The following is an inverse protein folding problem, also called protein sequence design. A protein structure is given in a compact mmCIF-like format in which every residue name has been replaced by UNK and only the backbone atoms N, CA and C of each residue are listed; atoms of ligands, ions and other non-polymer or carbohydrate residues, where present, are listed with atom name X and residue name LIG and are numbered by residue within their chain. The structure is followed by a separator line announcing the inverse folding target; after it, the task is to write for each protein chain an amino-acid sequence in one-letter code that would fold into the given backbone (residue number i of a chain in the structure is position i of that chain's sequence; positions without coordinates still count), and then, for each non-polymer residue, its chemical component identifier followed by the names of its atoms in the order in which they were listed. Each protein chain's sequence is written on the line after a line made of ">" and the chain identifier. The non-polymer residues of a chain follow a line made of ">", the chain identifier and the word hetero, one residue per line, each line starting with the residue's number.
data_IF_719649902742
#
_entry.id   IF_719649902742
#
_cell.length_a   1.000
_cell.length_b   1.000
_cell.length_c   1.000
_cell.angle_alpha   90.00
_cell.angle_beta   90.00
_cell.angle_gamma   90.00
#
_symmetry.space_group_name_H-M   'P 1'
#
loop_
_entity.id
_entity.type
_entity.pdbx_description
1 polymer ?
#
# COMPACT_ATOMS: atom_id res chain seq x y z
N UNK A 1 8.49 72.75 1.28
CA UNK A 1 7.56 74.48 2.70
C UNK A 1 6.88 73.02 3.72
N UNK A 2 7.28 73.52 4.48
CA UNK A 2 6.88 73.27 5.87
C UNK A 2 7.06 71.65 6.98
N UNK A 3 7.91 71.65 7.33
CA UNK A 3 8.09 70.37 8.27
C UNK A 3 6.61 71.57 9.64
N UNK A 4 6.91 70.82 11.63
CA UNK A 4 6.87 69.13 11.10
C UNK A 4 6.29 69.70 13.16
N UNK A 5 5.42 68.60 13.57
CA UNK A 5 5.81 68.52 14.87
C UNK A 5 5.77 66.76 15.49
N UNK A 6 6.76 67.19 16.51
CA UNK A 6 7.09 66.22 17.86
C UNK A 6 6.19 66.52 18.94
N UNK A 7 5.62 65.07 19.17
CA UNK A 7 5.14 65.21 20.81
C UNK A 7 6.20 64.45 20.96
N UNK A 8 7.21 64.82 22.79
CA UNK A 8 7.57 63.87 23.58
C UNK A 8 6.50 63.92 24.66
N UNK A 9 6.69 62.95 25.71
CA UNK A 9 6.83 62.85 27.19
C UNK A 9 5.69 61.68 27.75
N UNK A 10 5.65 60.74 28.32
CA UNK A 10 6.45 60.77 29.71
C UNK A 10 6.74 59.34 30.24
N UNK A 11 7.55 59.55 30.90
CA UNK A 11 8.00 58.17 31.93
C UNK A 11 7.23 58.54 33.23
N UNK A 12 6.67 57.10 33.69
CA UNK A 12 6.38 56.96 35.08
C UNK A 12 6.47 55.54 35.49
N UNK A 13 7.63 55.67 36.44
CA UNK A 13 8.40 54.66 37.57
C UNK A 13 7.20 54.96 38.25
N UNK A 14 6.95 53.30 38.74
CA UNK A 14 6.29 53.18 40.12
C UNK A 14 6.79 51.75 41.01
N UNK A 15 7.96 52.11 41.50
CA UNK A 15 8.35 51.08 42.24
C UNK A 15 7.65 50.26 43.66
N UNK A 16 6.96 49.43 43.85
CA UNK A 16 6.34 48.89 44.46
C UNK A 16 6.48 47.38 44.59
N UNK A 17 7.38 47.59 45.71
CA UNK A 17 7.75 46.42 46.83
C UNK A 17 6.75 45.67 47.98
N UNK A 18 6.62 44.00 47.55
CA UNK A 18 5.80 43.53 48.29
C UNK A 18 6.46 42.56 48.45
N UNK A 19 7.55 41.46 49.01
CA UNK A 19 7.45 40.21 49.51
C UNK A 19 6.17 39.41 50.05
N UNK A 20 6.51 38.44 49.28
CA UNK A 20 5.22 37.18 49.43
C UNK A 20 5.61 35.96 48.82
N UNK A 21 6.17 35.27 50.59
CA UNK A 21 6.60 33.54 49.72
C UNK A 21 5.41 32.73 49.50
N UNK A 22 5.34 32.05 48.77
CA UNK A 22 4.18 31.49 48.24
C UNK A 22 4.83 30.24 47.65
N UNK A 23 5.50 28.54 48.32
CA UNK A 23 5.44 27.98 46.91
C UNK A 23 4.75 28.24 45.96
N UNK A 24 4.61 27.98 44.82
CA UNK A 24 4.02 27.50 43.27
C UNK A 24 4.71 26.38 43.06
N UNK A 25 4.37 25.05 42.87
CA UNK A 25 4.94 23.62 42.44
C UNK A 25 4.89 23.85 41.19
N UNK A 26 5.42 23.77 40.24
CA UNK A 26 5.86 23.59 39.03
C UNK A 26 5.32 22.08 38.67
N UNK A 27 4.34 21.90 38.32
CA UNK A 27 4.05 21.05 37.58
C UNK A 27 4.19 20.97 36.12
N UNK A 28 5.68 21.02 36.02
CA UNK A 28 6.04 20.67 34.60
C UNK A 28 5.00 18.55 34.10
N UNK A 29 4.53 19.40 33.23
CA UNK A 29 3.88 18.55 32.46
C UNK A 29 4.99 17.31 32.35
N UNK A 30 5.70 16.34 32.50
CA UNK A 30 6.63 15.58 32.41
C UNK A 30 5.03 14.79 31.73
N UNK A 31 4.89 14.86 30.33
CA UNK A 31 4.45 13.96 29.81
C UNK A 31 5.84 12.70 29.27
N UNK A 32 6.21 11.60 30.35
CA UNK A 32 6.54 10.49 30.25
C UNK A 32 6.10 9.70 28.90
N UNK A 33 6.45 9.86 27.75
CA UNK A 33 6.13 8.69 26.68
C UNK A 33 6.20 7.31 27.24
N UNK A 34 5.64 6.66 28.12
CA UNK A 34 5.74 5.29 28.80
C UNK A 34 5.02 4.44 27.20
N UNK A 35 6.41 4.11 26.52
CA UNK A 35 6.39 3.33 25.60
C UNK A 35 5.72 1.81 26.61
N UNK A 36 4.88 1.65 26.52
CA UNK A 36 4.09 -0.32 26.74
C UNK A 36 4.95 -0.44 25.46
N UNK A 37 6.19 -1.01 25.86
CA UNK A 37 6.60 -2.21 25.56
C UNK A 37 5.88 -3.37 26.09
N UNK A 38 4.98 -4.28 25.47
CA UNK A 38 4.19 -5.03 26.52
C UNK A 38 5.45 -6.54 25.86
N UNK A 39 5.72 -7.07 26.47
CA UNK A 39 6.55 -8.43 27.20
C UNK A 39 6.14 -9.06 25.78
N UNK A 40 6.87 -9.45 24.43
CA UNK A 40 6.52 -10.20 23.43
C UNK A 40 6.30 -11.71 24.49
N UNK A 41 5.07 -12.28 24.35
CA UNK A 41 4.50 -13.32 24.63
C UNK A 41 5.76 -14.50 24.19
N UNK A 42 6.65 -15.45 24.59
CA UNK A 42 7.42 -16.41 24.77
C UNK A 42 6.37 -17.29 24.00
N UNK A 43 6.33 -17.66 22.94
CA UNK A 43 5.89 -18.52 22.47
C UNK A 43 4.76 -18.40 20.57
N UNK A 44 5.52 -16.82 20.25
CA UNK A 44 5.22 -16.59 18.67
C UNK A 44 5.86 -18.01 17.86
N UNK A 45 4.50 -18.78 17.09
CA UNK A 45 4.98 -20.09 16.04
C UNK A 45 6.25 -19.20 15.19
N UNK A 46 7.16 -19.96 14.91
CA UNK A 46 8.14 -19.78 13.68
C UNK A 46 6.92 -18.83 12.55
N UNK A 47 7.10 -18.00 11.80
CA UNK A 47 6.75 -17.90 10.21
C UNK A 47 6.53 -19.11 9.87
N UNK A 48 5.41 -19.38 8.58
CA UNK A 48 5.83 -20.50 8.06
C UNK A 48 7.04 -20.38 6.94
N UNK A 49 7.87 -21.34 6.33
CA UNK A 49 8.41 -21.05 5.49
C UNK A 49 8.16 -20.82 4.45
N UNK A 50 8.93 -19.91 4.20
CA UNK A 50 8.18 -18.77 2.47
C UNK A 50 8.47 -19.92 1.46
N UNK A 51 9.16 -20.78 1.38
CA UNK A 51 9.48 -21.85 0.07
C UNK A 51 8.40 -22.95 0.48
N UNK A 52 7.00 -22.41 0.53
CA UNK A 52 5.64 -22.88 -0.42
C UNK A 52 5.82 -23.32 -1.15
N UNK A 53 5.66 -24.33 -2.20
CA UNK A 53 5.24 -24.47 -3.43
C UNK A 53 4.14 -25.10 -3.05
N UNK A 54 3.12 -24.54 -4.30
CA UNK A 54 1.77 -24.87 -4.99
C UNK A 54 1.66 -25.12 -6.40
N UNK A 55 1.04 -25.86 -7.11
CA UNK A 55 0.96 -26.22 -8.41
C UNK A 55 0.15 -25.34 -9.00
N UNK A 56 -0.46 -24.18 -8.87
CA UNK A 56 -1.32 -23.04 -9.23
C UNK A 56 -1.31 -21.62 -8.38
N UNK A 57 -0.18 -21.54 -8.38
CA UNK A 57 -0.58 -20.02 -6.87
C UNK A 57 -1.52 -18.86 -7.42
N UNK A 58 -1.72 -18.63 -8.33
CA UNK A 58 -2.74 -17.36 -9.52
C UNK A 58 -4.16 -17.97 -9.41
N UNK A 59 -4.37 -19.12 -9.04
CA UNK A 59 -5.78 -19.97 -8.86
C UNK A 59 -6.99 -19.53 -7.80
N UNK A 60 -7.78 -19.17 -7.92
CA UNK A 60 -8.92 -18.39 -7.11
C UNK A 60 -10.23 -19.02 -6.84
N UNK A 61 -10.93 -18.96 -6.11
CA UNK A 61 -12.27 -19.53 -6.33
C UNK A 61 -13.24 -19.23 -7.54
N UNK A 62 -13.50 -19.66 -8.01
CA UNK A 62 -14.79 -19.69 -8.89
C UNK A 62 -15.88 -18.61 -8.40
N UNK A 63 -15.86 -17.69 -9.60
CA UNK A 63 -17.37 -17.27 -8.89
C UNK A 63 -18.33 -17.66 -9.00
N UNK A 64 -19.49 -16.98 -8.33
CA UNK A 64 -21.06 -17.82 -8.30
C UNK A 64 -21.63 -17.40 -10.18
N UNK A 65 -22.55 -18.29 -10.68
CA UNK A 65 -22.98 -18.08 -12.08
C UNK A 65 -23.61 -17.21 -12.18
N UNK A 66 -23.99 -16.35 -11.07
CA UNK A 66 -25.10 -15.26 -11.23
C UNK A 66 -24.56 -13.98 -10.35
N UNK A 67 -23.84 -12.77 -10.25
CA UNK A 67 -23.72 -11.96 -8.86
C UNK A 67 -25.31 -12.24 -8.32
N UNK A 68 -25.61 -11.85 -6.84
CA UNK A 68 -26.68 -11.10 -6.64
C UNK A 68 -26.67 -9.86 -7.12
N UNK A 69 -28.23 -9.11 -6.67
CA UNK A 69 -28.51 -7.92 -7.00
C UNK A 69 -27.92 -7.10 -5.67
N UNK A 70 -27.46 -5.87 -5.96
CA UNK A 70 -27.48 -5.04 -4.55
C UNK A 70 -27.84 -5.23 -2.96
N UNK A 71 -29.64 -5.26 -3.68
CA UNK A 71 -30.57 -5.65 -2.45
C UNK A 71 -30.74 -6.67 -1.78
N UNK A 72 -30.41 -7.84 -2.92
CA UNK A 72 -30.36 -9.34 -2.63
C UNK A 72 -29.27 -10.15 -2.23
N UNK A 73 -28.46 -9.60 -1.14
CA UNK A 73 -27.10 -10.31 -0.62
C UNK A 73 -27.66 -11.59 0.22
N UNK A 74 -27.58 -12.51 -0.27
CA UNK A 74 -27.60 -14.23 0.69
C UNK A 74 -27.18 -13.86 2.36
N UNK A 75 -28.63 -13.50 2.93
CA UNK A 75 -28.89 -13.52 4.35
C UNK A 75 -27.16 -13.66 5.31
N UNK A 76 -26.95 -15.04 4.92
CA UNK A 76 -25.58 -15.57 6.10
C UNK A 76 -24.57 -15.03 5.54
N UNK A 77 -24.36 -14.58 3.98
CA UNK A 77 -23.12 -13.95 3.58
C UNK A 77 -22.66 -12.99 4.10
N UNK A 78 -21.23 -12.72 4.30
CA UNK A 78 -20.42 -11.76 4.81
C UNK A 78 -20.62 -10.66 3.82
N UNK A 79 -21.00 -10.42 2.43
CA UNK A 79 -21.74 -9.21 1.55
C UNK A 79 -23.14 -8.87 2.58
N UNK A 80 -23.71 -9.50 3.22
CA UNK A 80 -24.96 -9.35 4.08
C UNK A 80 -24.46 -8.29 5.30
N UNK A 81 -23.25 -8.88 5.91
CA UNK A 81 -22.77 -8.42 7.26
C UNK A 81 -22.49 -7.11 6.55
N UNK A 82 -20.94 -7.04 5.51
CA UNK A 82 -21.07 -5.82 5.30
C UNK A 82 -21.99 -4.98 5.01
N UNK A 83 -22.70 -4.87 4.24
CA UNK A 83 -24.38 -4.05 3.82
C UNK A 83 -24.93 -4.01 5.64
N UNK A 84 -24.70 -4.30 6.40
CA UNK A 84 -26.04 -4.78 7.57
C UNK A 84 -24.72 -3.56 8.36
N UNK A 85 -23.60 -3.23 8.05
CA UNK A 85 -22.31 -2.69 8.51
C UNK A 85 -22.38 -1.10 8.32
N UNK A 86 -23.08 -1.06 6.70
CA UNK A 86 -23.43 0.27 5.90
C UNK A 86 -22.24 0.58 4.95
N UNK A 87 -20.75 0.11 4.56
CA UNK A 87 -20.01 0.16 4.20
C UNK A 87 -18.97 -1.08 3.89
N UNK A 88 -18.12 -1.04 3.53
CA UNK A 88 -17.19 -1.53 3.05
C UNK A 88 -15.66 -0.74 3.72
N UNK A 89 -14.73 -1.47 4.36
CA UNK A 89 -13.64 -1.34 4.96
C UNK A 89 -12.32 -1.81 4.11
N UNK A 90 -11.53 -1.28 2.87
CA UNK A 90 -10.67 -1.69 2.58
C UNK A 90 -9.14 -1.17 3.14
N UNK A 91 -8.13 -2.09 2.97
CA UNK A 91 -6.34 -1.38 3.67
C UNK A 91 -6.32 -1.43 2.31
N UNK A 92 -5.50 0.21 2.05
CA UNK A 92 -5.03 0.68 0.90
C UNK A 92 -3.74 1.09 0.71
N UNK A 93 -2.84 0.99 -0.01
CA UNK A 93 -1.32 1.87 -0.43
C UNK A 93 -2.01 3.19 -0.35
N UNK A 94 -1.11 4.07 0.10
CA UNK A 94 -1.30 5.40 0.21
C UNK A 94 -0.26 6.51 -0.73
N UNK A 95 0.71 5.20 -1.25
CA UNK A 95 2.21 6.00 -1.79
C UNK A 95 2.29 5.32 -3.26
N UNK A 96 1.56 4.18 -3.65
CA UNK A 96 1.99 3.90 -5.30
C UNK A 96 0.76 4.89 -5.89
N UNK A 97 1.33 5.48 -6.62
CA UNK A 97 0.90 6.66 -7.53
C UNK A 97 0.30 6.10 -8.86
N UNK A 98 -1.42 6.63 -9.03
CA UNK A 98 -2.02 6.05 -9.91
C UNK A 98 -2.88 4.39 -9.48
N UNK A 99 -1.94 4.20 -8.38
CA UNK A 99 -2.76 2.48 -8.18
C UNK A 99 -3.04 2.69 -7.03
N UNK A 100 -2.70 3.38 -5.79
CA UNK A 100 -3.36 3.78 -4.72
C UNK A 100 -2.44 4.88 -3.80
N UNK A 101 -3.03 6.04 -3.94
CA UNK A 101 -2.61 6.98 -3.71
C UNK A 101 -2.75 8.47 -2.99
N UNK A 102 -2.51 9.03 -1.91
CA UNK A 102 -3.14 9.67 -1.13
C UNK A 102 -2.54 11.26 -2.35
N UNK A 103 -3.64 11.77 -3.20
CA UNK A 103 -3.82 13.01 -3.38
C UNK A 103 -3.82 14.19 -2.75
N UNK A 104 -2.54 15.10 -2.92
CA UNK A 104 -2.16 16.10 -1.54
C UNK A 104 -3.43 17.54 -2.17
N UNK A 105 -3.55 17.49 -2.88
CA UNK A 105 -4.70 18.62 -3.63
C UNK A 105 -5.66 18.66 -2.52
N UNK A 106 -6.41 17.00 -2.82
CA UNK A 106 -7.93 16.63 -2.86
C UNK A 106 -8.05 16.17 -1.09
N UNK A 107 -6.88 15.77 -0.63
CA UNK A 107 -6.74 14.74 0.48
C UNK A 107 -7.59 13.51 0.40
N UNK A 108 -8.14 12.88 -0.78
CA UNK A 108 -8.55 11.81 -1.29
C UNK A 108 -7.67 10.75 -1.60
N UNK A 109 -7.94 9.92 -1.27
CA UNK A 109 -7.21 8.38 -1.93
C UNK A 109 -7.76 8.48 -2.65
N UNK A 110 -6.95 8.07 -3.95
CA UNK A 110 -7.86 7.94 -5.18
C UNK A 110 -6.61 6.64 -6.16
N UNK A 111 -6.91 5.89 -7.22
CA UNK A 111 -5.95 5.38 -8.21
C UNK A 111 -7.30 3.99 -8.47
N UNK A 112 -6.29 3.27 -9.69
CA UNK A 112 -6.57 2.05 -10.12
C UNK A 112 -7.45 0.89 -9.09
N UNK A 113 -6.49 0.16 -8.31
CA UNK A 113 -7.22 -0.13 -7.22
C UNK A 113 -8.22 0.19 -6.21
N UNK A 114 -8.57 1.55 -6.30
CA UNK A 114 -9.09 2.45 -5.07
C UNK A 114 -10.80 2.23 -6.65
N UNK A 115 -10.39 2.50 -7.36
CA UNK A 115 -11.73 2.51 -8.72
C UNK A 115 -12.44 0.80 -8.31
N UNK A 116 -11.28 -0.06 -8.25
CA UNK A 116 -11.59 -1.39 -8.56
C UNK A 116 -12.68 -1.50 -7.04
N UNK A 117 -12.02 -1.31 -6.09
CA UNK A 117 -12.70 -1.69 -4.94
C UNK A 117 -14.08 -0.82 -4.24
N UNK A 118 -14.24 0.35 -5.44
CA UNK A 118 -15.22 0.87 -5.27
C UNK A 118 -16.27 0.18 -6.41
N UNK A 119 -16.13 -0.35 -7.31
CA UNK A 119 -17.00 -1.17 -8.26
C UNK A 119 -17.40 -2.22 -7.08
N UNK A 120 -16.60 -3.04 -6.46
CA UNK A 120 -16.62 -4.08 -5.47
C UNK A 120 -17.68 -3.12 -4.13
N UNK A 121 -17.53 -2.22 -3.68
CA UNK A 121 -19.00 -1.50 -3.20
C UNK A 121 -19.77 -1.38 -3.68
N UNK A 122 -19.91 -0.98 -4.92
CA UNK A 122 -21.32 -0.19 -6.00
C UNK A 122 -21.65 -2.12 -6.25
N UNK A 123 -21.36 -3.32 -6.22
CA UNK A 123 -21.97 -4.49 -6.56
C UNK A 123 -22.79 -5.04 -5.37
N UNK A 124 -21.99 -4.63 -3.93
CA UNK A 124 -22.93 -5.00 -2.81
C UNK A 124 -23.95 -3.82 -2.45
N UNK A 125 -23.53 -2.37 -2.72
CA UNK A 125 -24.74 -1.40 -1.94
C UNK A 125 -25.27 -1.07 -2.97
N UNK A 126 -25.79 -0.99 -4.38
CA UNK A 126 -25.70 -0.01 -5.52
C UNK A 126 -25.20 1.24 -5.82
N UNK A 127 -24.00 1.70 -5.18
CA UNK A 127 -23.01 2.90 -5.08
C UNK A 127 -21.71 2.81 -5.08
N UNK A 128 -20.96 3.51 -5.47
CA UNK A 128 -19.29 3.00 -5.19
C UNK A 128 -18.82 3.89 -3.69
N UNK A 129 -19.72 4.60 -3.39
CA UNK A 129 -19.47 5.48 -2.05
C UNK A 129 -19.27 4.90 -0.85
N UNK A 130 -20.08 3.86 -0.65
CA UNK A 130 -20.48 3.09 0.93
C UNK A 130 -19.06 2.40 1.02
N UNK A 131 -17.60 2.56 0.54
CA UNK A 131 -16.79 2.54 1.29
C UNK A 131 -15.65 3.41 2.24
N UNK A 132 -15.10 2.62 3.43
CA UNK A 132 -13.66 3.31 4.11
C UNK A 132 -12.61 2.98 3.84
N UNK A 133 -11.69 3.66 3.60
CA UNK A 133 -10.22 2.88 3.14
C UNK A 133 -9.43 3.53 4.26
N UNK A 134 -8.21 2.13 4.34
CA UNK A 134 -7.75 2.86 5.51
C UNK A 134 -6.16 2.16 5.27
N UNK A 135 -5.42 3.38 5.30
CA UNK A 135 -4.17 3.33 5.15
C UNK A 135 -3.07 2.21 5.73
N UNK A 136 -2.65 1.00 4.87
CA UNK A 136 -1.72 -0.09 5.56
C UNK A 136 -0.33 0.47 5.28
N UNK A 137 0.83 0.26 6.31
CA UNK A 137 1.96 -0.45 5.57
C UNK A 137 2.23 -1.85 4.71
N UNK A 138 2.71 -2.24 4.21
CA UNK A 138 3.08 -3.59 3.16
C UNK A 138 3.19 -4.44 4.51
N UNK A 139 3.96 -4.63 5.69
CA UNK A 139 3.75 -5.87 6.91
C UNK A 139 2.49 -6.12 7.38
N UNK A 140 1.66 -4.68 7.41
CA UNK A 140 0.42 -4.97 7.43
C UNK A 140 -0.35 -5.60 6.81
N UNK A 141 -0.65 -5.60 5.87
CA UNK A 141 -1.74 -6.28 4.68
C UNK A 141 -2.53 -7.19 5.18
N UNK A 142 -1.73 -8.03 5.54
CA UNK A 142 -2.12 -9.76 6.00
C UNK A 142 -3.24 -9.68 7.82
N UNK A 143 -2.27 -9.53 8.53
CA UNK A 143 -2.82 -9.32 9.93
C UNK A 143 -4.13 -8.13 9.78
N UNK A 144 -4.30 -7.45 8.93
CA UNK A 144 -5.32 -6.13 9.21
C UNK A 144 -6.43 -6.95 8.22
N UNK A 145 -6.54 -8.22 7.52
CA UNK A 145 -7.59 -8.43 7.07
C UNK A 145 -7.78 -9.96 8.05
N UNK A 146 -7.12 -10.49 8.66
CA UNK A 146 -7.06 -11.76 9.35
C UNK A 146 -7.34 -11.17 10.95
N UNK A 147 -7.40 -10.45 11.50
CA UNK A 147 -7.84 -9.61 12.08
C UNK A 147 -8.98 -8.84 12.25
N UNK A 148 -10.06 -8.92 11.29
CA UNK A 148 -11.29 -8.28 10.49
C UNK A 148 -10.98 -6.72 10.76
N UNK A 149 -10.31 -6.13 10.99
CA UNK A 149 -9.81 -5.05 10.71
C UNK A 149 -10.31 -3.83 9.49
N UNK A 150 -9.83 -4.53 8.23
CA UNK A 150 -10.80 -4.76 6.91
C UNK A 150 -10.98 -5.65 6.40
N UNK A 151 -12.12 -5.98 5.34
CA UNK A 151 -12.94 -6.45 4.98
C UNK A 151 -12.34 -6.97 3.60
N UNK A 152 -11.42 -6.62 3.23
CA UNK A 152 -10.27 -6.29 1.72
C UNK A 152 -9.28 -5.87 2.10
N UNK A 153 -8.07 -5.96 1.36
CA UNK A 153 -6.84 -5.29 0.75
C UNK A 153 -7.12 -5.44 -0.57
N UNK A 154 -6.46 -4.06 -1.17
CA UNK A 154 -6.13 -3.92 -2.17
C UNK A 154 -5.05 -2.85 -2.38
N UNK A 155 -3.57 -3.80 -2.87
CA UNK A 155 -2.67 -2.76 -2.01
C UNK A 155 -1.48 -3.38 -3.07
N UNK A 156 -1.53 -3.51 -4.45
CA UNK A 156 -0.47 -4.19 -5.12
C UNK A 156 0.05 -5.94 -4.43
N UNK A 157 -0.42 -6.32 -3.89
CA UNK A 157 -0.39 -7.43 -3.57
C UNK A 157 0.28 -8.78 -4.32
N UNK A 158 1.26 -8.99 -4.41
CA UNK A 158 1.77 -10.30 -5.19
C UNK A 158 1.06 -11.44 -4.76
N UNK A 159 0.09 -12.44 -5.43
CA UNK A 159 -0.33 -13.64 -4.97
C UNK A 159 1.39 -14.97 -5.04
N UNK A 160 1.31 -15.44 -3.88
CA UNK A 160 2.12 -16.39 -3.81
C UNK A 160 1.68 -17.61 -3.06
N UNK A 161 2.68 -18.64 -3.26
CA UNK A 161 1.79 -19.61 -2.57
C UNK A 161 2.56 -19.45 -0.97
N UNK A 162 3.00 -18.95 -0.55
CA UNK A 162 3.32 -18.58 0.74
C UNK A 162 2.02 -17.76 1.39
N UNK A 163 2.02 -16.88 0.67
CA UNK A 163 0.56 -15.47 1.10
C UNK A 163 -0.47 -16.53 1.05
N UNK A 164 -1.15 -16.95 -0.02
CA UNK A 164 -1.98 -18.32 0.40
C UNK A 164 -2.39 -19.13 1.59
N UNK A 165 -1.40 -19.13 2.28
CA UNK A 165 -1.47 -19.86 3.53
C UNK A 165 -1.92 -19.14 4.51
N UNK A 166 -1.83 -17.68 4.34
CA UNK A 166 -2.17 -16.34 5.50
C UNK A 166 -3.51 -16.50 4.80
N UNK A 167 -3.74 -16.22 3.48
CA UNK A 167 -5.09 -14.87 3.34
C UNK A 167 -5.45 -15.91 1.57
N UNK A 168 -6.94 -15.80 1.97
CA UNK A 168 -6.89 -16.30 0.60
C UNK A 168 -7.14 -14.66 -0.73
N UNK A 169 -7.38 -14.87 -1.84
CA UNK A 169 -6.89 -14.04 -2.81
C UNK A 169 -8.21 -13.97 -4.16
N UNK A 170 -8.19 -12.72 -4.22
CA UNK A 170 -9.11 -12.99 -5.49
C UNK A 170 -8.46 -13.27 -7.09
N UNK A 171 -9.44 -13.70 -7.97
CA UNK A 171 -8.13 -14.03 -9.79
C UNK A 171 -7.59 -12.51 -9.71
N UNK A 172 -6.29 -12.61 -10.57
CA UNK A 172 -5.28 -11.82 -10.65
C UNK A 172 -6.26 -10.96 -11.72
N UNK A 173 -5.98 -9.38 -11.27
CA UNK A 173 -6.58 -8.50 -11.62
C UNK A 173 -5.41 -7.47 -12.16
N UNK A 174 -4.27 -7.78 -12.57
CA UNK A 174 -3.23 -7.04 -12.82
C UNK A 174 -1.62 -7.28 -13.16
N UNK A 175 -1.01 -7.54 -13.83
CA UNK A 175 0.08 -8.44 -13.94
C UNK A 175 1.40 -7.11 -13.62
N UNK A 176 2.46 -7.46 -12.41
CA UNK A 176 3.62 -6.77 -12.76
C UNK A 176 4.50 -7.53 -13.14
N UNK A 177 5.87 -6.60 -12.75
CA UNK A 177 6.98 -7.57 -12.72
C UNK A 177 7.65 -6.83 -11.71
N UNK A 178 8.91 -7.36 -11.35
CA UNK A 178 10.06 -6.92 -10.34
C UNK A 178 10.74 -6.06 -11.44
N UNK A 179 11.60 -4.65 -11.22
CA UNK A 179 12.41 -4.24 -11.73
C UNK A 179 13.10 -3.32 -11.08
N UNK A 180 13.95 -2.63 -11.73
CA UNK A 180 14.99 -1.85 -10.81
C UNK A 180 14.59 -0.13 -11.29
N UNK A 181 14.85 0.52 -10.16
CA UNK A 181 15.00 2.05 -10.16
C UNK A 181 16.42 2.59 -9.64
N UNK A 182 16.93 3.49 -10.93
CA UNK A 182 17.92 3.89 -10.45
C UNK A 182 18.33 5.52 -10.50
N UNK A 183 19.08 6.28 -10.19
CA UNK A 183 19.55 7.73 -10.69
C UNK A 183 20.06 7.54 -12.29
N UNK A 184 19.48 8.21 -13.35
CA UNK A 184 19.95 8.62 -14.15
C UNK A 184 21.50 8.47 -14.16
N UNK A 185 21.88 9.07 -14.07
CA UNK A 185 23.75 9.27 -14.25
C UNK A 185 24.26 7.79 -14.11
N UNK A 186 23.59 7.22 -13.01
CA UNK A 186 24.17 5.86 -11.75
C UNK A 186 25.15 5.06 -12.94
N UNK A 187 24.92 4.85 -14.15
CA UNK A 187 25.67 3.79 -14.98
C UNK A 187 25.37 2.48 -15.05
N UNK A 188 24.19 2.16 -14.00
CA UNK A 188 23.63 0.99 -13.92
C UNK A 188 22.85 0.54 -14.86
N UNK A 189 22.84 -1.14 -15.10
CA UNK A 189 21.91 -1.60 -16.34
C UNK A 189 20.98 -2.47 -15.53
N UNK A 190 21.29 -3.16 -14.87
CA UNK A 190 20.85 -4.56 -14.17
C UNK A 190 21.29 -4.65 -13.16
N UNK A 191 20.91 -5.81 -12.20
CA UNK A 191 21.12 -6.15 -10.74
C UNK A 191 22.59 -6.56 -10.77
N UNK A 192 23.20 -6.99 -11.14
CA UNK A 192 24.84 -7.22 -11.51
C UNK A 192 25.38 -6.16 -10.82
N UNK A 193 25.20 -5.03 -11.47
CA UNK A 193 25.92 -4.17 -11.12
C UNK A 193 25.93 -3.29 -9.76
N UNK A 194 24.84 -3.77 -9.21
CA UNK A 194 24.39 -3.83 -7.85
C UNK A 194 25.07 -4.95 -6.83
N UNK A 195 26.01 -5.58 -7.35
CA UNK A 195 26.15 -6.30 -6.07
C UNK A 195 27.41 -6.08 -4.83
N UNK A 196 26.68 -5.92 -3.64
CA UNK A 196 27.30 -4.74 -2.39
C UNK A 196 26.76 -4.17 -2.13
N UNK A 197 25.67 -3.36 -3.41
CA UNK A 197 25.13 -2.66 -3.36
C UNK A 197 23.89 -2.08 -2.23
N UNK A 198 23.38 -1.39 -1.48
CA UNK A 198 22.70 -0.66 -0.87
C UNK A 198 21.10 -0.95 -1.91
N UNK A 199 20.39 -1.69 -1.81
CA UNK A 199 18.92 -2.10 -2.78
C UNK A 199 18.10 -1.57 -1.95
N UNK A 200 17.12 -0.91 -1.75
CA UNK A 200 15.93 -0.49 -0.90
C UNK A 200 14.30 -1.15 -1.83
N UNK A 201 14.25 -2.16 -0.71
CA UNK A 201 12.42 -2.25 -1.13
C UNK A 201 11.37 -2.47 0.24
N UNK A 202 10.27 -2.66 0.02
CA UNK A 202 9.18 -2.36 1.05
C UNK A 202 9.82 -3.63 2.32
N UNK A 203 9.60 -3.75 3.28
CA UNK A 203 10.01 -4.73 4.32
C UNK A 203 8.82 -5.24 3.70
N UNK A 204 8.65 -7.04 3.96
CA UNK A 204 7.51 -8.31 3.82
C UNK A 204 7.12 -8.05 2.48
N UNK A 205 7.81 -7.44 1.43
CA UNK A 205 7.39 -7.44 -0.01
C UNK A 205 7.76 -8.61 -0.87
N UNK A 206 7.45 -8.73 -1.66
CA UNK A 206 8.14 -10.20 -2.65
C UNK A 206 9.21 -9.56 -3.33
N UNK A 207 9.41 -7.95 -3.67
CA UNK A 207 10.67 -7.64 -3.80
C UNK A 207 11.90 -7.73 -3.22
N UNK A 208 11.59 -7.53 -1.71
CA UNK A 208 13.06 -7.75 -0.87
C UNK A 208 12.97 -9.11 -0.68
N UNK A 209 12.42 -9.77 -0.61
CA UNK A 209 12.68 -11.50 -0.55
C UNK A 209 13.10 -12.34 -1.83
N UNK A 210 13.16 -11.46 -2.83
CA UNK A 210 13.66 -12.15 -4.24
C UNK A 210 15.06 -11.74 -4.23
N UNK A 211 15.40 -10.30 -3.88
CA UNK A 211 17.17 -10.32 -3.53
C UNK A 211 17.54 -10.69 -2.37
N UNK A 212 17.27 -11.10 -1.51
CA UNK A 212 17.08 -12.04 -0.10
C UNK A 212 17.56 -13.50 -0.44
N UNK A 213 16.94 -13.74 -1.59
CA UNK A 213 17.01 -15.26 -2.33
C UNK A 213 17.88 -15.36 -3.11
N UNK A 214 18.61 -14.28 -3.75
CA UNK A 214 20.20 -13.99 -4.52
C UNK A 214 20.76 -14.70 -3.81
N UNK A 215 21.87 -15.51 -4.58
CA UNK A 215 23.32 -15.90 -4.11
C UNK A 215 24.07 -15.19 -3.58
N UNK A 216 24.72 -15.26 -1.74
CA UNK A 216 25.30 -13.81 -1.20
C UNK A 216 26.26 -13.40 -2.26
N UNK A 217 27.35 -14.07 -2.81
CA UNK A 217 28.47 -13.25 -3.82
C UNK A 217 27.98 -12.47 -5.07
N UNK A 218 26.50 -12.84 -5.32
CA UNK A 218 26.41 -12.04 -6.77
C UNK A 218 24.74 -11.02 -5.86
N UNK A 219 24.75 -10.83 -4.96
CA UNK A 219 23.21 -10.27 -4.14
C UNK A 219 23.67 -9.29 -3.72
N UNK A 220 22.79 -7.89 -4.09
CA UNK A 220 22.77 -6.85 -2.96
C UNK A 220 22.57 -6.45 -1.86
N UNK A 221 23.06 -5.81 -1.08
CA UNK A 221 22.54 -5.68 0.17
C UNK A 221 20.72 -5.22 0.45
N UNK A 222 20.30 -5.88 1.12
CA UNK A 222 18.66 -5.25 0.88
C UNK A 222 18.27 -4.53 1.66
N UNK A 223 17.41 -3.09 1.81
CA UNK A 223 17.38 -2.84 2.60
C UNK A 223 15.57 -2.48 2.81
N UNK A 224 15.43 -2.43 3.46
CA UNK A 224 14.06 -2.78 3.82
C UNK A 224 12.99 -1.61 4.71
N UNK A 225 12.31 -0.39 3.65
CA UNK A 225 11.63 0.31 4.53
C UNK A 225 9.80 -0.19 4.51
N UNK A 226 9.17 0.35 5.37
CA UNK A 226 7.47 0.51 4.92
C UNK A 226 6.53 0.02 4.50
N UNK A 227 7.29 1.10 3.45
CA UNK A 227 6.51 1.36 2.40
C UNK A 227 7.76 1.56 0.77
N UNK A 228 7.61 1.30 -0.49
CA UNK A 228 7.98 1.95 -1.61
C UNK A 228 8.65 3.39 -2.15
N UNK A 229 7.38 4.20 -1.35
CA UNK A 229 7.98 5.41 -1.62
C UNK A 229 9.02 5.82 -0.51
N UNK A 230 8.86 5.48 0.78
CA UNK A 230 9.91 5.48 1.57
C UNK A 230 11.38 5.47 1.39
N UNK A 231 11.79 4.32 -0.05
CA UNK A 231 12.48 3.83 -0.76
C UNK A 231 13.01 5.65 -1.67
N UNK A 232 11.73 5.64 -2.17
CA UNK A 232 12.00 6.67 -3.32
C UNK A 232 13.06 7.96 -2.62
N UNK A 233 12.31 8.31 -1.10
CA UNK A 233 12.35 9.56 -0.35
C UNK A 233 13.75 9.19 -0.08
N UNK A 234 14.31 8.14 0.41
CA UNK A 234 15.65 7.79 1.02
C UNK A 234 16.78 8.08 -0.27
N UNK A 235 16.18 7.07 -1.57
CA UNK A 235 17.23 7.48 -2.77
C UNK A 235 17.23 8.96 -3.07
N UNK A 236 16.24 9.83 -3.08
CA UNK A 236 16.46 11.36 -2.97
C UNK A 236 17.26 12.16 -2.27
N UNK A 237 16.83 11.82 -1.27
CA UNK A 237 17.56 12.59 -0.05
C UNK A 237 19.11 12.12 0.32
N UNK A 238 19.77 11.07 -0.48
CA UNK A 238 20.74 9.96 -0.14
C UNK A 238 21.02 9.65 1.20
N UNK A 239 20.09 9.45 1.62
CA UNK A 239 19.77 8.66 3.23
C UNK A 239 20.18 7.22 2.81
N UNK A 240 21.00 6.14 3.67
CA UNK A 240 21.36 5.19 3.90
C UNK A 240 22.26 4.34 2.85
N UNK A 241 22.93 5.83 1.91
CA UNK A 241 23.57 5.07 0.38
C UNK A 241 22.31 4.11 -0.19
N UNK A 242 21.22 4.19 -0.35
CA UNK A 242 20.59 3.81 -1.29
C UNK A 242 20.93 4.11 -2.74
N UNK A 243 22.12 3.06 -3.42
CA UNK A 243 21.80 2.71 -5.10
C UNK A 243 21.19 2.55 -6.23
N UNK A 244 19.78 2.11 -5.31
CA UNK A 244 18.73 1.69 -6.33
C UNK A 244 17.66 1.20 -5.71
N UNK A 245 15.98 1.22 -5.79
CA UNK A 245 14.61 0.69 -5.50
C UNK A 245 14.53 -0.33 -6.44
N UNK A 246 14.39 -1.48 -5.46
CA UNK A 246 13.62 -2.52 -6.27
C UNK A 246 12.19 -3.02 -6.00
N UNK A 247 11.40 -2.61 -7.01
CA UNK A 247 9.52 -2.82 -6.71
C UNK A 247 9.42 -3.07 -7.70
N UNK A 248 7.66 -3.15 -7.69
CA UNK A 248 7.10 -3.90 -8.99
C UNK A 248 6.98 -2.39 -9.95
N UNK A 249 6.89 -3.20 -10.95
CA UNK A 249 7.23 -2.11 -12.58
C UNK A 249 5.84 -0.91 -12.60
N UNK A 250 4.74 -1.23 -12.32
CA UNK A 250 3.74 -0.31 -11.79
C UNK A 250 3.74 1.16 -10.83
N UNK A 251 4.39 0.30 -9.48
CA UNK A 251 4.95 1.39 -8.50
C UNK A 251 6.08 1.97 -9.30
N UNK A 252 7.48 1.33 -9.79
CA UNK A 252 8.45 2.21 -10.48
C UNK A 252 8.06 3.10 -11.46
N UNK A 253 6.84 3.01 -12.41
CA UNK A 253 5.92 4.10 -13.52
C UNK A 253 5.40 4.95 -12.91
N UNK A 254 5.03 4.76 -11.83
CA UNK A 254 4.70 6.30 -10.47
C UNK A 254 5.96 6.96 -10.24
N UNK A 255 6.39 6.50 -9.47
CA UNK A 255 7.78 6.61 -8.79
C UNK A 255 8.97 7.91 -10.30
N UNK A 256 8.84 7.05 -11.65
CA UNK A 256 10.08 7.97 -12.35
C UNK A 256 8.80 9.07 -12.72
N UNK A 257 7.51 9.27 -12.31
CA UNK A 257 6.91 10.09 -13.21
C UNK A 257 6.82 11.24 -11.90
N UNK A 258 7.49 10.91 -10.36
CA UNK A 258 7.32 11.90 -9.68
C UNK A 258 8.86 12.00 -9.72
N UNK A 259 9.81 11.75 -9.84
CA UNK A 259 11.11 12.18 -10.10
C UNK A 259 11.54 11.46 -11.82
N UNK A 260 11.86 12.90 -12.61
CA UNK A 260 12.30 12.40 -13.71
C UNK A 260 13.81 12.44 -13.80
N UNK A 261 14.90 12.46 -12.55
CA UNK A 261 15.98 12.48 -12.26
C UNK A 261 16.11 10.65 -12.19
N UNK A 262 15.43 9.73 -12.16
CA UNK A 262 15.37 8.62 -12.35
C UNK A 262 14.89 7.64 -13.32
N UNK A 263 15.55 6.61 -13.43
CA UNK A 263 15.07 5.82 -14.83
C UNK A 263 15.11 3.91 -14.19
N UNK A 264 14.13 3.25 -14.89
CA UNK A 264 13.88 1.85 -14.69
C UNK A 264 14.61 1.01 -15.71
N UNK A 265 15.03 0.33 -15.43
CA UNK A 265 16.71 -0.52 -15.77
C UNK A 265 16.33 -1.76 -15.82
N UNK A 266 17.05 -2.75 -16.51
CA UNK A 266 17.42 -4.25 -16.30
C UNK A 266 16.20 -5.06 -16.81
N UNK A 267 16.12 -5.86 -16.84
CA UNK A 267 14.92 -7.00 -17.24
C UNK A 267 14.25 -7.46 -16.20
N UNK A 268 13.01 -7.73 -16.30
CA UNK A 268 12.11 -8.33 -14.83
C UNK A 268 13.21 -9.83 -14.34
N UNK A 269 13.04 -9.29 -13.05
CA UNK A 269 13.33 -9.95 -11.84
C UNK A 269 12.19 -10.99 -11.51
N UNK A 270 11.19 -10.77 -11.71
CA UNK A 270 10.20 -11.87 -10.97
C UNK A 270 8.97 -11.45 -11.33
N UNK A 271 7.87 -12.02 -11.71
CA UNK A 271 6.84 -11.96 -12.22
C UNK A 271 5.86 -11.63 -11.06
N UNK A 272 5.06 -10.62 -10.67
CA UNK A 272 4.16 -9.91 -9.35
C UNK A 272 2.66 -9.58 -10.35
N UNK A 273 2.03 -10.86 -10.29
CA UNK A 273 0.95 -11.00 -10.50
C UNK A 273 -0.13 -10.66 -8.62
N UNK A 274 -0.97 -9.65 -9.14
CA UNK A 274 -1.85 -9.07 -8.30
C UNK A 274 -3.45 -9.56 -7.83
N UNK A 275 -3.56 -9.43 -6.89
CA UNK A 275 -4.54 -10.28 -6.14
C UNK A 275 -5.01 -9.74 -5.07
N UNK A 276 -6.30 -9.24 -4.64
CA UNK A 276 -6.88 -8.92 -3.75
C UNK A 276 -6.90 -9.78 -2.33
N UNK A 277 -6.27 -9.32 -1.22
CA UNK A 277 -6.73 -10.72 -0.14
C UNK A 277 -7.67 -10.27 0.67
N UNK A 278 -8.18 -11.66 1.04
CA UNK A 278 -9.40 -11.67 1.75
C UNK A 278 -9.17 -12.80 2.87
N UNK A 279 -9.88 -12.89 4.01
CA UNK A 279 -9.92 -13.60 5.05
C UNK A 279 -10.36 -14.63 4.56
N UNK A 280 -9.36 -16.05 5.08
CA UNK A 280 -9.68 -17.11 4.80
C UNK A 280 -11.33 -17.72 5.27
N UNK A 281 -11.72 -16.88 6.52
CA UNK A 281 -12.81 -16.96 6.73
C UNK A 281 -14.57 -16.96 5.91
N UNK A 282 -14.09 -16.34 4.87
CA UNK A 282 -15.21 -15.67 3.87
C UNK A 282 -15.10 -16.07 2.27
N UNK A 283 -14.82 -17.37 2.17
CA UNK A 283 -14.49 -17.57 0.81
C UNK A 283 -15.67 -17.47 -0.33
N UNK A 284 -16.82 -17.14 0.33
CA UNK A 284 -17.94 -16.56 -0.33
C UNK A 284 -17.68 -15.09 -1.01
N UNK A 285 -16.93 -14.74 -0.12
CA UNK A 285 -16.54 -13.09 -0.20
C UNK A 285 -15.52 -13.26 -1.70
N UNK A 286 -14.55 -13.62 -1.20
CA UNK A 286 -13.36 -14.24 -2.69
C UNK A 286 -14.74 -14.72 -4.10
N UNK A 287 -14.90 -15.26 -4.05
CA UNK A 287 -16.57 -15.71 -5.08
C UNK A 287 -16.81 -14.33 -6.05
N UNK A 288 -17.82 -13.87 -4.44
CA UNK A 288 -18.03 -12.52 -5.30
C UNK A 288 -17.63 -11.46 -5.78
N UNK A 289 -16.32 -11.53 -5.30
CA UNK A 289 -15.24 -10.38 -5.61
C UNK A 289 -15.47 -11.14 -6.98
N UNK A 290 -14.07 -12.01 -7.02
CA UNK A 290 -14.30 -12.70 -8.62
C UNK A 290 -15.11 -12.96 -9.01
N UNK A 291 -16.21 -12.31 -8.91
CA UNK A 291 -17.67 -12.39 -10.36
C UNK A 291 -18.01 -10.82 -10.06
N UNK A 292 -17.28 -9.98 -9.72
CA UNK A 292 -17.25 -8.22 -9.59
C UNK A 292 -16.04 -8.42 -11.35
N UNK A 293 -14.92 -8.88 -10.61
CA UNK A 293 -14.10 -8.81 -11.79
C UNK A 293 -13.97 -9.01 -13.03
N UNK A 294 -14.99 -10.32 -12.98
CA UNK A 294 -14.60 -11.43 -14.24
C UNK A 294 -16.08 -10.23 -14.97
N UNK A 295 -16.88 -9.62 -14.38
CA UNK A 295 -17.89 -8.34 -14.71
C UNK A 295 -17.03 -7.78 -15.54
N UNK A 296 -16.37 -6.51 -14.81
CA UNK A 296 -15.73 -5.47 -15.49
C UNK A 296 -14.58 -5.70 -16.84
N UNK A 297 -14.52 -7.21 -16.21
CA UNK A 297 -13.79 -7.41 -17.46
C UNK A 297 -14.72 -7.77 -19.06
N UNK A 298 -15.65 -8.54 -18.55
CA UNK A 298 -16.50 -8.64 -19.44
C UNK A 298 -17.26 -7.72 -20.55
N UNK A 299 -17.35 -6.30 -19.81
CA UNK A 299 -17.86 -5.33 -19.86
C UNK A 299 -17.21 -3.88 -19.93
N UNK A 300 -15.87 -4.12 -19.91
CA UNK A 300 -14.77 -3.10 -20.51
C UNK A 300 -14.42 -2.15 -19.72
N UNK A 301 -15.31 -2.46 -18.34
CA UNK A 301 -14.92 -1.57 -17.49
C UNK A 301 -13.74 -1.55 -16.93
N UNK A 302 -12.87 -2.19 -16.69
CA UNK A 302 -11.96 -2.42 -16.32
C UNK A 302 -10.44 -2.21 -17.05
N UNK A 303 -11.02 -2.00 -18.43
CA UNK A 303 -9.90 -1.70 -19.64
C UNK A 303 -10.04 -0.06 -19.68
N UNK A 304 -11.61 0.45 -19.02
CA UNK A 304 -11.62 2.16 -19.23
C UNK A 304 -10.65 2.68 -17.45
N UNK A 305 -11.05 1.97 -16.61
CA UNK A 305 -10.14 2.32 -15.43
C UNK A 305 -8.55 2.30 -15.62
N UNK A 306 -7.83 1.28 -16.36
CA UNK A 306 -6.96 1.29 -16.36
C UNK A 306 -6.38 2.23 -17.46
N UNK A 307 -6.96 2.71 -18.43
CA UNK A 307 -6.60 3.87 -19.35
C UNK A 307 -6.57 4.73 -18.78
N UNK A 308 -7.86 5.33 -17.63
CA UNK A 308 -8.38 6.72 -16.72
C UNK A 308 -6.92 6.32 -16.01
N UNK A 309 -6.56 5.47 -15.32
CA UNK A 309 -5.68 6.08 -14.11
C UNK A 309 -3.71 5.49 -14.80
N UNK A 310 -3.57 4.67 -15.72
CA UNK A 310 -2.22 4.36 -16.49
C UNK A 310 -2.33 4.88 -17.74
N UNK A 311 -3.00 5.68 -18.61
CA UNK A 311 -3.11 5.40 -19.69
C UNK A 311 -1.51 6.42 -20.02
N UNK A 312 -1.53 7.53 -19.06
CA UNK A 312 -0.47 8.36 -19.31
C UNK A 312 0.88 7.89 -18.95
N UNK A 313 1.48 6.26 -18.82
CA UNK A 313 2.39 5.75 -18.49
C UNK A 313 2.79 4.94 -19.91
N UNK A 314 1.90 5.12 -21.18
CA UNK A 314 1.66 4.66 -21.98
C UNK A 314 2.14 2.68 -22.11
N UNK A 315 2.13 2.34 -21.47
CA UNK A 315 2.35 0.95 -20.68
C UNK A 315 1.10 0.26 -20.13
N UNK A 316 0.07 0.36 -21.01
CA UNK A 316 -1.06 -0.40 -20.39
C UNK A 316 -0.99 -2.33 -20.46
N UNK A 317 -1.42 -2.85 -19.75
CA UNK A 317 -1.04 -4.24 -19.66
C UNK A 317 -2.32 -5.00 -20.18
N UNK A 318 -2.39 -6.08 -20.94
CA UNK A 318 -3.96 -7.14 -21.27
C UNK A 318 -4.55 -7.35 -19.71
N UNK A 319 -5.66 -7.51 -20.29
CA UNK A 319 -6.85 -8.02 -18.95
C UNK A 319 -5.76 -9.22 -18.72
N UNK A 320 -5.73 -9.66 -17.51
CA UNK A 320 -5.65 -11.03 -16.94
C UNK A 320 -6.33 -12.25 -17.23
N UNK A 321 -6.15 -13.07 -17.65
CA UNK A 321 -7.12 -14.35 -17.72
C UNK A 321 -7.23 -15.35 -16.40
N UNK A 322 -8.56 -15.19 -16.03
CA UNK A 322 -8.73 -15.87 -14.43
C UNK A 322 -8.45 -17.33 -14.73
N UNK A 323 -7.72 -17.63 -13.53
CA UNK A 323 -7.64 -19.17 -13.54
C UNK A 323 -8.73 -19.12 -12.01
N UNK A 324 -9.04 -20.70 -11.96
CA UNK A 324 -9.94 -20.95 -10.80
C UNK A 324 -9.49 -22.36 -10.78
N UNK A 325 -9.49 -22.45 -9.29
CA UNK A 325 -9.32 -24.07 -8.58
C UNK A 325 -10.59 -24.76 -8.77
N UNK A 326 -10.33 -25.79 -9.24
CA UNK A 326 -11.18 -27.23 -9.72
C UNK A 326 -12.73 -27.16 -10.41
#
# INVERSE_FOLDING_TARGET
>A
MRRPLLYLAGIVLLAGTLAGCGATSDHALNLTLSALATPLAKGTPSPPSKNVNCQRATASLRPPATLPAPNDMPAASFMAQIRRKGYLVAGVNTGAYKFGSLNPATGNIEGFEIDLVKQVAAAIFGTANRVRFVALTVPQRFTAVEDGRVDIVADTITITCYRRTLVDFSTVYYNATQRLLVPTNSGVRDIHALVHERVCASASSTPIDVLKAMPSEDRPVPVGEPQAIDCLVALQQGTGNIAAISTDSSILLGFKAQDPGTEIVGPSLYPVPYGMAISKAHPDFVRFVNGVLARLERDGTWQQLQTKWLGQFHQLEATPKPQYDG
#
